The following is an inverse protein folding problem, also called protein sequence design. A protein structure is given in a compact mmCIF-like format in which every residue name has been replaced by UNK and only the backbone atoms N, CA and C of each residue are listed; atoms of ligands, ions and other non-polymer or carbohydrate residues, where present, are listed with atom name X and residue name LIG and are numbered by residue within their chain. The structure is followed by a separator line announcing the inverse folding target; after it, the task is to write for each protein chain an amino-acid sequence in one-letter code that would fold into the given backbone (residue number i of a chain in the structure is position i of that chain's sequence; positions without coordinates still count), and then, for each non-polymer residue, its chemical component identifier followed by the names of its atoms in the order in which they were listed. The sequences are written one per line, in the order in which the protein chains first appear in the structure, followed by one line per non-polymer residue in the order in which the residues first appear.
data_IF_179399554867
#
_entry.id   IF_179399554867
#
_cell.length_a   1.000
_cell.length_b   1.000
_cell.length_c   1.000
_cell.angle_alpha   90.00
_cell.angle_beta   90.00
_cell.angle_gamma   90.00
#
_symmetry.space_group_name_H-M   'P 1'
#
loop_
_entity.id
_entity.type
_entity.pdbx_description
1 polymer ?
#
# COMPACT_ATOMS: atom_id res chain seq x y z
N UNK A 1 -18.98 13.03 -28.04
CA UNK A 1 -19.25 12.39 -27.01
C UNK A 1 -18.75 10.71 -26.63
N UNK A 2 -17.80 10.34 -26.18
CA UNK A 2 -17.50 8.39 -25.79
C UNK A 2 -18.50 7.77 -26.23
N UNK A 3 -18.15 6.50 -27.31
CA UNK A 3 -18.62 5.59 -27.63
C UNK A 3 -18.08 4.53 -28.08
N UNK A 4 -18.72 3.01 -28.18
CA UNK A 4 -17.80 2.06 -28.46
C UNK A 4 -16.91 2.08 -29.34
N UNK A 5 -17.65 3.20 -31.16
CA UNK A 5 -16.47 3.11 -32.74
C UNK A 5 -15.59 4.39 -31.65
N UNK A 6 -15.39 5.23 -30.53
CA UNK A 6 -14.62 6.08 -30.80
C UNK A 6 -12.79 5.91 -30.54
N UNK A 7 -12.43 6.37 -31.65
CA UNK A 7 -10.96 6.65 -31.74
C UNK A 7 -10.65 7.49 -30.60
N UNK A 8 -9.69 6.93 -29.86
CA UNK A 8 -9.36 7.77 -28.54
C UNK A 8 -8.22 8.90 -29.45
N UNK A 9 -8.20 10.03 -29.23
CA UNK A 9 -7.40 11.33 -29.72
C UNK A 9 -7.01 11.83 -28.85
N UNK A 10 -7.60 11.84 -27.47
CA UNK A 10 -7.02 12.46 -26.34
C UNK A 10 -6.56 11.51 -25.38
N UNK A 11 -5.61 12.22 -24.31
CA UNK A 11 -5.53 11.59 -23.02
C UNK A 11 -6.12 11.14 -22.50
N UNK A 12 -5.93 9.88 -21.23
CA UNK A 12 -6.50 9.44 -20.28
C UNK A 12 -7.06 10.19 -19.50
N UNK A 13 -6.37 11.08 -19.05
CA UNK A 13 -6.82 12.20 -18.06
C UNK A 13 -7.61 13.40 -18.41
N UNK A 14 -7.75 13.67 -19.19
CA UNK A 14 -8.38 14.64 -20.30
C UNK A 14 -9.57 13.76 -20.61
N UNK A 15 -10.09 12.81 -21.06
CA UNK A 15 -11.08 11.16 -21.15
C UNK A 15 -12.08 11.43 -20.17
N UNK A 16 -11.39 10.93 -19.05
CA UNK A 16 -11.80 10.88 -17.64
C UNK A 16 -12.37 12.14 -16.90
N UNK A 17 -11.55 13.70 -16.92
CA UNK A 17 -12.26 14.31 -16.76
C UNK A 17 -13.86 14.94 -16.69
N UNK A 18 -14.10 14.11 -17.76
CA UNK A 18 -15.52 14.34 -18.00
C UNK A 18 -16.16 13.33 -17.49
N UNK A 19 -17.04 13.96 -16.42
CA UNK A 19 -18.31 12.95 -16.11
C UNK A 19 -19.26 11.99 -16.67
N UNK A 20 -19.77 12.67 -18.14
CA UNK A 20 -20.83 11.82 -19.17
C UNK A 20 -19.63 10.68 -19.53
N UNK A 21 -18.39 11.19 -20.29
CA UNK A 21 -17.41 9.83 -20.62
C UNK A 21 -17.08 9.18 -19.43
N UNK A 22 -16.69 9.25 -18.48
CA UNK A 22 -16.36 7.90 -17.35
C UNK A 22 -17.53 7.45 -17.10
N UNK A 23 -18.86 7.79 -16.99
CA UNK A 23 -20.13 6.83 -16.19
C UNK A 23 -20.34 6.17 -18.08
N UNK A 24 -19.94 6.49 -19.05
CA UNK A 24 -19.85 5.65 -20.15
C UNK A 24 -19.47 4.85 -20.76
N UNK A 25 -18.02 5.02 -20.56
CA UNK A 25 -17.09 4.06 -20.55
C UNK A 25 -17.22 2.89 -19.46
N UNK A 26 -17.55 3.24 -18.33
CA UNK A 26 -17.82 2.16 -17.33
C UNK A 26 -19.05 1.32 -17.48
N UNK A 27 -20.10 1.76 -18.23
CA UNK A 27 -21.04 1.33 -18.83
C UNK A 27 -20.61 0.29 -19.84
N UNK A 28 -19.66 0.61 -20.85
CA UNK A 28 -19.27 0.23 -21.92
C UNK A 28 -18.37 -0.98 -21.26
N UNK A 29 -17.62 -0.63 -20.32
CA UNK A 29 -16.69 -1.61 -19.80
C UNK A 29 -17.44 -2.93 -19.05
N UNK A 30 -18.29 -2.71 -18.53
CA UNK A 30 -19.26 -3.81 -17.33
C UNK A 30 -20.01 -4.67 -18.50
N UNK A 31 -20.09 -4.10 -20.02
CA UNK A 31 -20.88 -4.53 -20.33
C UNK A 31 -20.01 -6.26 -21.35
N UNK A 32 -18.64 -5.01 -21.59
CA UNK A 32 -17.40 -5.78 -22.18
C UNK A 32 -17.15 -7.18 -21.33
N UNK A 33 -16.95 -7.00 -20.39
CA UNK A 33 -16.63 -7.98 -19.03
C UNK A 33 -17.90 -8.89 -18.81
N UNK A 34 -19.13 -8.89 -18.63
CA UNK A 34 -20.46 -9.63 -18.94
C UNK A 34 -20.48 -10.73 -19.84
N UNK A 35 -20.26 -9.80 -21.09
CA UNK A 35 -20.27 -10.68 -21.95
C UNK A 35 -19.01 -11.80 -22.20
N UNK A 36 -17.55 -11.55 -21.77
CA UNK A 36 -16.63 -12.35 -21.56
C UNK A 36 -17.36 -13.39 -20.01
N UNK A 37 -18.32 -13.87 -19.95
CA UNK A 37 -18.67 -14.14 -18.48
C UNK A 37 -18.02 -13.75 -17.19
N UNK A 38 -17.80 -12.71 -17.05
CA UNK A 38 -16.99 -12.41 -15.79
C UNK A 38 -18.30 -11.33 -15.00
N UNK A 39 -17.88 -11.86 -13.69
CA UNK A 39 -19.42 -11.22 -12.85
C UNK A 39 -19.02 -9.82 -12.31
N UNK A 40 -19.28 -8.83 -12.57
CA UNK A 40 -19.48 -7.77 -12.17
C UNK A 40 -20.27 -6.71 -11.50
N UNK A 41 -19.27 -6.43 -10.19
CA UNK A 41 -19.77 -5.73 -9.17
C UNK A 41 -19.36 -4.29 -9.37
N UNK A 42 -20.53 -3.49 -8.87
CA UNK A 42 -19.99 -1.69 -8.64
C UNK A 42 -19.99 -1.11 -7.35
N UNK A 43 -18.51 -1.02 -7.24
CA UNK A 43 -18.86 0.00 -5.87
C UNK A 43 -19.68 1.04 -5.77
N UNK A 44 -20.22 1.35 -4.28
CA UNK A 44 -21.19 2.79 -4.24
C UNK A 44 -19.91 4.06 -4.34
N UNK A 45 -18.92 3.31 -3.48
CA UNK A 45 -18.20 4.55 -3.16
C UNK A 45 -16.47 3.66 -3.40
N UNK A 46 -15.54 3.77 -2.71
CA UNK A 46 -14.31 3.08 -2.78
C UNK A 46 -14.79 1.33 -2.49
N UNK A 47 -13.61 0.77 -3.67
CA UNK A 47 -13.93 -0.52 -3.69
C UNK A 47 -13.44 -1.92 -2.91
N UNK A 48 -12.20 -1.01 -1.99
CA UNK A 48 -11.37 -1.88 -1.16
C UNK A 48 -11.84 -2.75 -0.22
N UNK A 49 -12.90 -2.19 0.33
CA UNK A 49 -13.21 -3.56 1.38
C UNK A 49 -14.87 -4.00 0.93
N UNK A 50 -14.92 -3.67 -0.64
CA UNK A 50 -16.18 -4.80 -1.09
C UNK A 50 -15.28 -5.88 -1.75
N UNK A 51 -14.16 -5.10 -2.26
CA UNK A 51 -13.19 -6.86 -2.90
C UNK A 51 -12.79 -7.37 -1.67
N UNK A 52 -12.31 -6.92 -0.23
CA UNK A 52 -11.58 -8.09 0.38
C UNK A 52 -12.36 -8.94 1.07
N UNK A 53 -13.88 -8.18 1.30
CA UNK A 53 -14.77 -8.89 1.83
C UNK A 53 -15.69 -9.88 0.93
N UNK A 54 -15.86 -9.30 -0.32
CA UNK A 54 -16.30 -10.37 -1.19
C UNK A 54 -14.87 -11.79 -1.25
N UNK A 55 -13.99 -11.15 -1.31
CA UNK A 55 -11.81 -12.23 -1.12
C UNK A 55 -12.43 -13.37 0.09
N UNK A 56 -12.80 -13.16 1.13
CA UNK A 56 -12.77 -13.77 2.42
C UNK A 56 -13.94 -14.80 1.97
N UNK A 57 -15.27 -14.52 1.81
CA UNK A 57 -16.48 -14.76 1.42
C UNK A 57 -16.45 -16.00 0.50
N UNK A 58 -15.43 -15.95 -0.48
CA UNK A 58 -15.35 -17.14 -1.65
C UNK A 58 -14.15 -17.68 -0.56
N UNK A 59 -13.47 -16.88 -0.12
CA UNK A 59 -12.41 -18.01 0.72
C UNK A 59 -13.05 -19.19 1.67
N UNK A 60 -14.22 -18.77 2.40
CA UNK A 60 -15.22 -19.99 3.08
C UNK A 60 -15.30 -21.06 2.25
N UNK A 61 -15.45 -20.77 1.02
CA UNK A 61 -16.00 -22.20 -0.20
C UNK A 61 -14.89 -22.33 -0.84
N UNK A 62 -13.43 -21.97 -1.43
CA UNK A 62 -12.97 -22.47 -2.05
C UNK A 62 -11.53 -22.25 -1.04
N UNK A 63 -10.78 -23.37 -1.90
CA UNK A 63 -9.69 -23.67 -1.28
C UNK A 63 -8.36 -22.52 -1.59
N UNK A 64 -8.80 -21.68 -2.38
CA UNK A 64 -7.76 -20.80 -3.01
C UNK A 64 -8.70 -19.34 -3.64
N UNK A 65 -7.90 -18.16 -3.54
CA UNK A 65 -8.92 -16.99 -3.95
C UNK A 65 -7.76 -16.31 -4.14
N UNK A 66 -7.91 -15.96 -5.17
CA UNK A 66 -6.75 -15.14 -6.23
C UNK A 66 -7.47 -13.29 -6.02
N UNK A 67 -6.74 -12.31 -5.66
CA UNK A 67 -7.31 -10.96 -5.39
C UNK A 67 -6.11 -10.17 -6.13
N UNK A 68 -6.32 -9.34 -7.47
CA UNK A 68 -5.58 -8.61 -7.82
C UNK A 68 -5.71 -7.58 -8.04
N UNK A 69 -4.68 -6.50 -7.85
CA UNK A 69 -4.60 -4.96 -7.53
C UNK A 69 -3.13 -4.67 -7.18
N UNK A 70 -3.05 -2.96 -7.66
CA UNK A 70 -2.00 -2.69 -7.43
C UNK A 70 -2.12 -1.64 -5.91
N UNK A 71 -3.52 -1.41 -5.64
CA UNK A 71 -3.33 -0.76 -4.42
C UNK A 71 -2.81 -1.59 -3.30
N UNK A 72 -1.92 -0.95 -2.19
CA UNK A 72 -1.17 -1.35 -1.20
C UNK A 72 -2.17 -1.69 -0.60
N UNK A 73 -3.13 -1.05 -0.57
CA UNK A 73 -4.58 -1.01 1.02
C UNK A 73 -5.14 -2.38 0.78
N UNK A 74 -5.53 -2.69 -0.76
CA UNK A 74 -5.69 -4.44 -0.86
C UNK A 74 -4.99 -5.12 -0.15
N UNK A 75 -3.93 -5.35 -0.33
CA UNK A 75 -3.24 -6.15 0.69
C UNK A 75 -3.36 -5.52 2.12
N UNK A 76 -3.37 -5.00 2.22
CA UNK A 76 -3.45 -4.69 4.09
C UNK A 76 -4.64 -4.84 4.67
N UNK A 77 -5.55 -4.78 4.14
CA UNK A 77 -6.91 -4.90 4.35
C UNK A 77 -7.04 -6.18 4.12
N UNK A 78 -6.33 -7.35 3.42
CA UNK A 78 -6.61 -8.78 3.13
C UNK A 78 -6.36 -9.01 4.36
N UNK A 79 -4.97 -8.50 4.71
CA UNK A 79 -3.91 -9.45 5.75
C UNK A 79 -4.62 -9.01 7.04
N UNK A 80 -5.07 -7.63 7.29
CA UNK A 80 -6.06 -7.40 8.32
C UNK A 80 -7.40 -8.58 8.61
N UNK A 81 -8.38 -8.52 7.60
CA UNK A 81 -9.50 -8.63 7.58
C UNK A 81 -9.52 -10.34 7.55
N UNK A 82 -8.20 -11.00 7.21
CA UNK A 82 -8.58 -12.28 6.70
C UNK A 82 -7.67 -12.96 7.97
N UNK A 83 -7.05 -12.56 8.89
CA UNK A 83 -6.38 -12.66 9.81
C UNK A 83 -7.12 -12.50 11.26
N UNK A 84 -6.97 -13.42 12.43
CA UNK A 84 -6.93 -13.44 13.78
C UNK A 84 -7.05 -12.01 14.21
N UNK A 85 -6.27 -11.28 13.50
CA UNK A 85 -5.66 -9.81 14.06
C UNK A 85 -6.74 -8.93 13.09
N UNK A 86 -7.22 -9.17 12.29
CA UNK A 86 -8.84 -8.23 11.71
C UNK A 86 -9.20 -7.64 12.85
N UNK A 87 -9.73 -8.28 13.62
CA UNK A 87 -10.62 -7.47 14.83
C UNK A 87 -9.71 -6.61 15.53
N UNK A 88 -8.93 -6.13 16.02
CA UNK A 88 -7.78 -5.34 16.48
C UNK A 88 -8.08 -3.94 15.71
N UNK A 89 -8.27 -4.33 13.77
CA UNK A 89 -8.56 -3.34 13.13
C UNK A 89 -10.16 -2.46 13.02
N UNK A 90 -10.95 -3.73 13.40
CA UNK A 90 -12.12 -3.23 13.55
C UNK A 90 -12.82 -2.77 14.83
N UNK A 91 -12.15 -3.11 15.77
CA UNK A 91 -12.61 -2.73 17.28
C UNK A 91 -12.50 -1.03 17.07
N UNK A 92 -13.18 0.00 17.66
CA UNK A 92 -12.99 0.98 17.58
C UNK A 92 -12.28 1.55 18.67
N UNK A 93 -12.44 0.83 20.03
CA UNK A 93 -11.85 1.29 20.87
C UNK A 93 -10.19 0.40 21.32
N UNK A 94 -9.56 -0.07 20.02
CA UNK A 94 -8.30 -0.71 19.89
C UNK A 94 -7.13 0.43 20.28
N UNK A 95 -6.26 -0.10 21.14
CA UNK A 95 -5.18 1.31 21.38
C UNK A 95 -3.95 1.00 20.59
N UNK A 96 -3.36 2.12 20.53
CA UNK A 96 -2.08 2.24 19.48
C UNK A 96 -1.37 0.71 19.55
N UNK A 97 -0.99 0.72 20.55
CA UNK A 97 -0.17 -0.45 20.72
C UNK A 97 -0.17 -2.14 20.10
N UNK A 98 -1.69 -2.27 20.27
CA UNK A 98 -2.75 -3.49 19.44
C UNK A 98 -2.50 -3.28 18.61
N UNK A 99 -2.83 -2.22 18.00
CA UNK A 99 -3.31 -2.06 16.38
C UNK A 99 -1.52 -2.12 15.47
N UNK A 100 -0.39 -1.33 16.39
CA UNK A 100 1.05 -1.51 15.78
C UNK A 100 1.41 -2.66 15.64
N UNK A 101 1.62 -3.53 17.17
CA UNK A 101 1.77 -5.42 17.22
C UNK A 101 0.99 -5.98 16.12
N UNK A 102 -0.47 -5.68 16.15
CA UNK A 102 -1.57 -6.29 14.94
C UNK A 102 -1.10 -6.12 13.37
N UNK A 103 -0.76 -5.13 13.19
CA UNK A 103 -0.29 -4.58 11.50
C UNK A 103 1.52 -4.91 11.54
N UNK A 104 2.17 -5.16 12.68
CA UNK A 104 3.91 -5.56 12.28
C UNK A 104 3.56 -7.48 12.47
N UNK A 105 2.95 -7.71 13.20
CA UNK A 105 2.33 -9.57 13.18
C UNK A 105 1.73 -9.76 11.58
N UNK A 106 1.14 -8.85 10.87
CA UNK A 106 0.68 -9.02 9.17
C UNK A 106 1.70 -9.11 8.86
N UNK A 107 2.31 -8.11 8.55
CA UNK A 107 4.22 -8.23 8.03
C UNK A 107 4.86 -9.34 8.29
N UNK A 108 4.92 -9.62 9.78
CA UNK A 108 6.16 -10.68 9.71
C UNK A 108 5.64 -11.98 8.61
N UNK A 109 4.12 -12.52 8.86
CA UNK A 109 3.77 -13.26 8.57
C UNK A 109 3.78 -13.50 6.68
N UNK A 110 3.19 -12.64 6.09
CA UNK A 110 3.65 -11.55 5.00
C UNK A 110 4.63 -11.92 4.16
N UNK A 111 5.95 -11.56 5.38
CA UNK A 111 7.52 -11.67 4.69
C UNK A 111 7.72 -13.18 5.33
N UNK A 112 6.96 -14.20 5.25
CA UNK A 112 7.00 -15.45 5.90
C UNK A 112 8.13 -15.98 7.13
N UNK A 113 7.95 -14.89 8.21
CA UNK A 113 8.28 -15.20 9.34
C UNK A 113 6.96 -15.38 10.57
N UNK A 114 7.66 -15.85 11.62
CA UNK A 114 6.59 -16.34 12.39
C UNK A 114 5.84 -15.56 13.78
N UNK A 115 4.73 -14.53 13.72
CA UNK A 115 4.67 -14.01 14.46
C UNK A 115 4.72 -13.74 16.09
N UNK A 116 4.67 -15.24 16.50
CA UNK A 116 5.26 -15.49 18.02
C UNK A 116 6.21 -15.40 18.07
N UNK A 117 7.50 -15.30 17.43
CA UNK A 117 8.80 -15.51 17.71
C UNK A 117 10.19 -14.66 16.85
N UNK A 118 9.43 -14.34 15.76
CA UNK A 118 9.78 -13.41 14.77
C UNK A 118 9.40 -11.81 14.55
N UNK A 119 10.19 -10.63 14.97
CA UNK A 119 10.21 -9.19 14.70
C UNK A 119 10.46 -9.05 13.41
N UNK A 120 10.14 -8.13 12.73
CA UNK A 120 10.10 -7.24 11.25
C UNK A 120 11.63 -7.01 11.12
N UNK A 121 12.28 -6.43 12.40
CA UNK A 121 13.59 -6.02 11.93
C UNK A 121 14.33 -6.67 12.15
N UNK A 122 14.33 -8.00 12.86
CA UNK A 122 15.44 -9.60 12.53
C UNK A 122 14.95 -10.11 11.10
N UNK A 123 14.14 -10.16 10.56
CA UNK A 123 13.57 -10.45 9.36
C UNK A 123 14.22 -9.68 8.17
N UNK A 124 14.25 -8.60 8.23
CA UNK A 124 14.99 -7.69 7.37
C UNK A 124 16.11 -7.93 7.46
N UNK A 125 17.19 -8.01 8.59
CA UNK A 125 18.44 -8.03 8.38
C UNK A 125 18.48 -9.52 8.41
N UNK A 126 18.07 -11.03 8.36
CA UNK A 126 18.00 -11.75 7.92
C UNK A 126 18.06 -11.64 6.30
N UNK A 127 17.01 -10.80 5.85
CA UNK A 127 16.34 -10.73 4.59
C UNK A 127 17.91 -9.99 3.66
N UNK A 128 18.58 -9.38 4.44
CA UNK A 128 19.13 -8.33 3.94
C UNK A 128 20.70 -9.47 3.70
N UNK A 129 21.07 -10.07 4.89
CA UNK A 129 22.36 -10.75 4.49
C UNK A 129 22.53 -12.03 3.61
N UNK A 130 21.02 -12.89 3.63
CA UNK A 130 21.36 -13.56 2.25
C UNK A 130 20.82 -12.94 1.01
N UNK A 131 20.39 -11.75 0.65
CA UNK A 131 20.63 -10.73 -0.37
C UNK A 131 21.75 -10.13 -0.64
N UNK A 132 22.87 -9.95 0.44
CA UNK A 132 23.98 -8.73 0.12
C UNK A 132 25.14 -10.00 -0.31
N UNK A 133 25.17 -11.46 -0.05
CA UNK A 133 25.62 -13.15 -0.19
C UNK A 133 25.43 -12.91 -2.09
N UNK A 134 24.47 -12.17 -2.50
CA UNK A 134 23.86 -12.42 -4.01
C UNK A 134 25.05 -11.45 -5.20
N UNK A 135 25.67 -11.73 -5.94
CA UNK A 135 25.45 -11.04 -7.13
C UNK A 135 24.47 -9.88 -7.69
N UNK A 136 23.09 -10.05 -7.85
CA UNK A 136 22.46 -9.21 -7.85
C UNK A 136 21.49 -9.22 -6.60
N UNK A 137 21.17 -7.97 -6.54
CA UNK A 137 20.53 -7.59 -5.20
C UNK A 137 19.43 -6.93 -5.34
N UNK A 138 18.43 -7.03 -4.83
CA UNK A 138 17.32 -6.09 -5.40
C UNK A 138 16.52 -5.86 -3.97
N UNK A 139 16.84 -4.27 -3.17
CA UNK A 139 16.49 -3.85 -1.90
C UNK A 139 15.47 -3.44 -1.96
N UNK A 140 14.28 -3.96 -2.87
CA UNK A 140 12.94 -3.58 -2.52
C UNK A 140 12.43 -4.97 -2.68
N UNK A 141 12.91 -5.80 -2.41
CA UNK A 141 12.14 -7.23 -1.53
C UNK A 141 12.68 -7.23 -0.03
N UNK A 142 12.93 -6.25 0.35
CA UNK A 142 13.43 -6.23 1.95
C UNK A 142 11.86 -5.84 2.68
N UNK A 143 11.83 -6.41 3.83
CA UNK A 143 10.96 -5.66 4.56
C UNK A 143 10.95 -4.56 5.26
N UNK A 144 9.70 -3.74 5.37
CA UNK A 144 9.86 -2.71 6.01
C UNK A 144 10.39 -2.59 7.11
N UNK A 145 11.00 -1.08 7.70
CA UNK A 145 11.54 -1.33 9.18
C UNK A 145 10.10 -1.54 10.35
N UNK A 146 10.32 -1.72 11.06
CA UNK A 146 9.22 -1.92 12.27
C UNK A 146 8.55 -0.53 12.76
N UNK A 147 9.45 0.68 12.85
CA UNK A 147 8.69 1.99 12.60
C UNK A 147 8.03 2.18 11.76
N UNK A 148 8.26 1.92 10.59
CA UNK A 148 7.52 2.10 9.19
C UNK A 148 6.19 1.40 8.80
N UNK A 149 6.41 0.43 9.23
CA UNK A 149 5.24 -0.98 9.65
C UNK A 149 4.37 -0.12 10.44
N UNK A 150 4.62 0.01 12.02
CA UNK A 150 3.56 0.74 12.89
C UNK A 150 3.36 2.02 12.43
N UNK A 151 3.74 3.25 11.59
CA UNK A 151 3.37 3.99 11.26
C UNK A 151 2.42 4.24 10.18
N UNK A 152 2.70 3.03 9.54
CA UNK A 152 1.55 2.48 8.30
C UNK A 152 0.46 1.92 8.84
N UNK A 153 0.28 1.15 9.90
CA UNK A 153 -0.76 0.47 10.61
C UNK A 153 -1.60 1.47 11.59
N UNK A 154 -1.02 2.43 12.12
CA UNK A 154 -1.59 3.47 12.44
C UNK A 154 -2.49 4.36 11.74
N UNK A 155 -2.10 4.95 10.44
CA UNK A 155 -2.88 5.23 9.25
C UNK A 155 -3.81 4.24 8.89
N UNK A 156 -3.42 3.04 8.66
CA UNK A 156 -4.22 2.20 8.13
C UNK A 156 -5.92 2.25 9.15
N UNK A 157 -5.55 1.89 10.18
CA UNK A 157 -6.12 1.86 11.46
C UNK A 157 -7.11 3.24 11.04
N UNK A 158 -6.62 4.22 11.26
CA UNK A 158 -7.57 5.43 11.26
C UNK A 158 -8.53 6.15 9.97
N UNK A 159 -7.89 5.19 8.83
CA UNK A 159 -9.11 4.95 7.43
C UNK A 159 -9.72 4.14 7.42
N UNK A 160 -9.59 2.63 7.91
CA UNK A 160 -11.10 1.70 8.68
C UNK A 160 -11.66 2.27 9.47
N UNK A 161 -11.38 2.70 10.60
CA UNK A 161 -12.06 3.69 11.37
C UNK A 161 -13.15 4.94 10.97
N UNK A 162 -12.36 5.50 9.62
CA UNK A 162 -13.06 6.81 9.38
C UNK A 162 -14.24 6.20 8.83
N UNK A 163 -14.15 4.70 7.76
CA UNK A 163 -14.87 4.40 6.78
C UNK A 163 -16.50 3.57 7.82
N UNK A 164 -15.64 3.31 8.96
CA UNK A 164 -16.53 2.45 9.87
C UNK A 164 -17.54 4.40 10.26
N UNK A 165 -17.37 4.95 10.10
CA UNK A 165 -17.91 6.19 10.16
C UNK A 165 -17.34 6.75 12.54
N UNK A 166 -16.11 6.26 12.79
CA UNK A 166 -16.06 6.53 14.00
C UNK A 166 -14.55 7.72 13.78
N UNK A 167 -14.97 8.75 14.42
CA UNK A 167 -13.93 9.99 14.16
C UNK A 167 -13.12 9.59 14.90
N UNK A 168 -11.53 9.90 14.59
CA UNK A 168 -10.45 9.70 15.02
C UNK A 168 -9.67 11.08 14.76
N UNK A 169 -8.93 11.41 15.76
CA UNK A 169 -7.54 12.35 15.58
C UNK A 169 -6.95 11.67 14.88
N UNK A 170 -6.70 12.31 13.46
CA UNK A 170 -4.89 11.64 12.78
C UNK A 170 -4.09 11.98 13.25
N UNK A 171 -3.82 12.99 14.04
CA UNK A 171 -2.43 13.57 14.53
C UNK A 171 -1.83 12.44 15.50
N UNK A 172 -2.76 11.55 15.98
CA UNK A 172 -2.49 10.36 17.04
C UNK A 172 -2.32 9.41 15.96
N UNK A 173 -2.47 9.00 14.85
CA UNK A 173 -2.80 7.77 13.85
C UNK A 173 -1.79 8.10 12.67
N UNK A 174 -0.61 8.63 13.08
CA UNK A 174 0.35 8.85 12.25
C UNK A 174 0.73 9.40 11.03
N UNK A 175 -0.14 10.81 11.26
CA UNK A 175 -0.24 12.00 10.17
C UNK A 175 0.27 13.36 11.39
N UNK A 176 0.64 14.28 10.00
CA UNK A 176 0.91 15.04 10.67
C UNK A 176 0.70 16.53 9.89
N UNK A 177 0.12 17.40 10.82
CA UNK A 177 -0.33 18.90 10.39
C UNK A 177 0.98 19.54 9.06
N UNK A 178 0.46 20.10 8.35
CA UNK A 178 1.50 20.93 7.26
C UNK A 178 0.53 21.75 6.73
N UNK A 179 1.47 22.58 6.31
CA UNK A 179 0.38 24.51 5.76
C UNK A 179 -0.41 23.87 4.49
N UNK A 180 -0.02 22.10 4.06
CA UNK A 180 -0.59 21.89 2.90
C UNK A 180 -1.97 20.83 3.23
N UNK A 181 -1.60 20.45 4.52
CA UNK A 181 -2.89 19.77 5.05
C UNK A 181 -2.37 18.61 5.81
N UNK A 182 -2.89 17.54 5.73
CA UNK A 182 -2.53 16.48 6.30
C UNK A 182 -1.58 15.47 5.87
N UNK A 183 -0.05 15.10 6.46
CA UNK A 183 0.78 14.05 5.36
C UNK A 183 1.03 13.05 6.36
N UNK A 184 1.06 11.99 5.87
CA UNK A 184 2.04 10.45 6.11
C UNK A 184 3.59 11.20 7.23
N UNK A 185 3.19 10.71 8.57
CA UNK A 185 4.17 10.79 9.29
C UNK A 185 5.36 10.03 8.68
N UNK A 186 6.68 10.28 9.22
CA UNK A 186 7.62 9.62 8.14
C UNK A 186 8.68 9.16 9.36
N UNK A 187 8.76 8.17 9.49
CA UNK A 187 9.96 7.35 10.08
C UNK A 187 11.30 7.98 10.33
N UNK A 188 11.42 8.73 11.90
CA UNK A 188 12.73 9.62 12.53
C UNK A 188 14.00 8.43 12.30
N UNK A 189 14.04 7.10 12.47
CA UNK A 189 15.15 6.26 12.24
C UNK A 189 15.55 6.29 10.77
N UNK A 190 16.81 6.40 10.30
CA UNK A 190 17.67 6.03 9.19
C UNK A 190 16.38 4.58 8.19
N UNK A 191 16.74 4.66 7.16
CA UNK A 191 16.06 3.78 6.60
C UNK A 191 16.79 2.12 6.13
N UNK A 192 18.26 2.37 7.11
CA UNK A 192 19.22 1.30 6.82
C UNK A 192 20.34 1.78 7.84
N UNK A 193 20.82 0.75 8.41
CA UNK A 193 22.28 1.28 9.85
C UNK A 193 22.97 1.51 8.85
N UNK A 194 24.35 3.13 9.16
CA UNK A 194 25.25 3.39 8.78
C UNK A 194 26.34 2.85 8.10
N UNK A 195 26.44 1.86 8.90
CA UNK A 195 27.39 0.43 8.29
C UNK A 195 26.76 -0.72 6.64
N UNK A 196 25.71 -0.39 6.76
CA UNK A 196 25.15 -1.20 5.45
C UNK A 196 25.56 -0.13 4.19
N UNK A 197 25.04 1.68 4.83
CA UNK A 197 24.83 3.24 3.77
C UNK A 197 26.72 2.57 3.55
N UNK A 198 27.25 2.39 4.12
CA UNK A 198 29.09 2.45 3.73
C UNK A 198 29.43 0.96 2.91
N UNK A 199 29.21 0.24 3.26
CA UNK A 199 28.48 -1.09 2.06
C UNK A 199 28.21 -0.97 1.00
N UNK A 200 27.58 -0.12 0.38
CA UNK A 200 27.01 0.11 -0.76
C UNK A 200 27.56 1.30 -1.28
N UNK A 201 29.11 1.87 -0.64
CA UNK A 201 29.54 2.62 -1.73
C UNK A 201 30.70 2.17 -2.52
N UNK A 202 30.05 2.73 -3.92
CA UNK A 202 31.29 2.05 -4.99
C UNK A 202 32.37 2.63 -4.58
N UNK A 203 33.35 1.91 -5.05
CA UNK A 203 35.08 2.72 -5.12
C UNK A 203 35.45 3.33 -6.10
N UNK A 204 34.28 3.48 -7.08
CA UNK A 204 34.79 4.43 -7.81
C UNK A 204 35.45 5.67 -7.89
N UNK A 205 36.76 5.81 -8.04
CA UNK A 205 37.72 6.85 -8.02
C UNK A 205 37.15 8.69 -9.25
N UNK A 206 36.08 8.63 -9.64
CA UNK A 206 35.65 9.49 -10.78
C UNK A 206 34.42 9.64 -10.23
N UNK A 207 33.74 10.74 -10.49
CA UNK A 207 31.94 11.09 -10.39
C UNK A 207 31.48 9.73 -11.67
N UNK A 208 30.19 9.01 -10.45
CA UNK A 208 29.69 8.15 -11.27
C UNK A 208 28.45 8.87 -12.30
N UNK A 209 28.90 8.59 -13.78
CA UNK A 209 27.35 8.80 -13.96
C UNK A 209 26.40 6.94 -14.86
N UNK A 210 25.95 7.21 -13.77
CA UNK A 210 24.30 6.06 -14.16
C UNK A 210 24.94 4.39 -14.21
N UNK A 211 26.23 3.74 -14.72
CA UNK A 211 26.53 2.84 -14.81
C UNK A 211 26.85 1.94 -13.62
N UNK A 212 27.44 2.91 -12.87
CA UNK A 212 27.52 2.34 -11.35
C UNK A 212 26.10 1.22 -10.38
N UNK A 213 26.18 -0.07 -9.81
CA UNK A 213 24.81 0.14 -9.35
C UNK A 213 24.25 0.35 -8.46
N UNK A 214 24.91 1.62 -7.77
CA UNK A 214 24.86 2.24 -6.60
C UNK A 214 24.80 3.66 -6.53
N UNK A 215 23.84 4.32 -7.38
CA UNK A 215 23.44 5.32 -7.70
C UNK A 215 21.78 5.09 -7.69
N UNK A 216 20.89 6.20 -7.11
CA UNK A 216 19.62 6.38 -7.20
C UNK A 216 18.74 5.19 -7.03
N UNK A 217 18.40 5.09 -5.18
CA UNK A 217 16.85 5.62 -5.30
C UNK A 217 16.57 5.04 -3.79
N UNK A 218 17.40 5.39 -2.59
CA UNK A 218 16.24 5.34 -1.37
C UNK A 218 15.39 6.61 -1.06
N UNK A 219 15.72 7.47 -2.34
CA UNK A 219 14.47 8.38 -1.60
C UNK A 219 13.42 8.35 -3.02
N UNK A 220 13.45 7.25 -3.89
CA UNK A 220 12.31 7.13 -5.07
C UNK A 220 11.66 6.63 -4.33
N UNK A 221 12.07 5.10 -3.44
CA UNK A 221 11.33 4.11 -2.66
C UNK A 221 9.87 4.73 -2.49
N UNK A 222 10.13 5.44 -1.77
CA UNK A 222 9.15 7.03 -0.68
C UNK A 222 8.18 7.77 -1.91
N UNK A 223 8.98 8.72 -3.51
CA UNK A 223 8.66 9.01 -3.62
C UNK A 223 7.29 8.42 -5.00
N UNK A 224 7.86 7.14 -5.09
CA UNK A 224 6.74 6.18 -6.31
C UNK A 224 5.78 5.61 -5.45
N UNK A 225 6.07 4.85 -4.46
CA UNK A 225 4.84 4.85 -3.23
C UNK A 225 3.66 6.09 -2.73
N UNK A 226 4.00 7.01 -2.75
CA UNK A 226 3.57 8.48 -2.36
C UNK A 226 2.97 8.94 -3.68
N UNK A 227 3.70 8.95 -5.18
CA UNK A 227 3.25 9.90 -6.15
C UNK A 227 1.71 9.31 -6.38
N UNK A 228 0.96 7.83 -6.28
CA UNK A 228 0.08 7.68 -6.76
C UNK A 228 -1.08 7.68 -6.06
N UNK A 229 -0.79 8.12 -4.49
CA UNK A 229 -1.57 8.53 -3.38
C UNK A 229 -2.34 9.87 -3.33
N UNK A 230 -1.61 10.90 -4.07
CA UNK A 230 -2.18 12.38 -3.70
C UNK A 230 -3.12 12.85 -5.09
N UNK A 231 -3.14 12.09 -5.89
CA UNK A 231 -3.69 12.06 -6.99
C UNK A 231 -5.62 12.23 -6.51
N UNK A 232 -6.04 11.52 -5.56
CA UNK A 232 -7.51 11.54 -6.00
C UNK A 232 -7.72 11.74 -4.12
N UNK A 233 -8.52 12.63 -4.01
CA UNK A 233 -8.97 13.45 -2.39
C UNK A 233 -8.75 13.82 -1.22
N UNK A 234 -8.81 15.38 -1.68
CA UNK A 234 -8.85 15.79 -0.52
C UNK A 234 -9.07 17.60 -1.30
N UNK A 235 -9.79 17.75 -1.56
CA UNK A 235 -10.63 19.41 -1.81
C UNK A 235 -11.33 19.35 -0.79
N UNK A 236 -11.78 19.51 0.84
CA UNK A 236 -12.75 20.42 1.60
C UNK A 236 -12.57 21.99 0.99
N UNK A 237 -13.59 22.17 0.51
CA UNK A 237 -13.58 23.68 0.70
C UNK A 237 -14.03 24.34 1.77
N UNK A 238 -13.28 25.87 2.43
CA UNK A 238 -14.33 26.59 3.01
C UNK A 238 -14.99 26.31 4.25
#
# INVERSE_FOLDING_TARGET
MFHEETVLQYTKEKLLANECNKKRFIELFKKALRKANICVQQAVEDADLTIVNTAISVALQQDYVRVVGEDIKLLVLLTALASTQAATFLNPQATTEQVTEAGENVLVALYGGDPATQNLDELRYHSFVKAAAKTKFNLARLPPTTDAAQLHAMRSYHQVQTWLGNEKDPLKWGWMHTPSGLFPEKSEKDPAPESLLQCISCTCKKVCTNACGLLFTMQTLHRTVLRKSNASHFRQRA
#
